data_IF_236688987335
#
_entry.id   IF_236688987335
#
_cell.length_a   1.000
_cell.length_b   1.000
_cell.length_c   1.000
_cell.angle_alpha   90.00
_cell.angle_beta   90.00
_cell.angle_gamma   90.00
#
_symmetry.space_group_name_H-M   'P 1'
#
loop_
_entity.id
_entity.type
_entity.pdbx_description
1 polymer ?
#
# COMPACT_ATOMS: atom_id res chain seq x y z
N UNK A 1 -3.82 -8.93 -19.68
CA UNK A 1 -3.03 -8.36 -17.92
C UNK A 1 -2.74 -9.88 -17.58
N UNK A 2 -1.99 -10.03 -16.99
CA UNK A 2 -1.71 -11.60 -16.28
C UNK A 2 -2.59 -11.59 -15.32
N UNK A 3 -3.57 -12.59 -15.38
CA UNK A 3 -4.05 -12.41 -13.81
C UNK A 3 -3.34 -12.61 -12.41
N UNK A 4 -2.02 -13.71 -12.56
CA UNK A 4 -1.33 -13.58 -11.89
C UNK A 4 -0.79 -12.21 -11.23
N UNK A 5 -0.50 -11.20 -11.79
CA UNK A 5 -0.04 -10.35 -11.80
C UNK A 5 -1.09 -9.40 -10.76
N UNK A 6 -2.13 -9.39 -11.14
CA UNK A 6 -3.31 -8.22 -10.56
C UNK A 6 -3.46 -9.43 -8.92
N UNK A 7 -3.29 -10.45 -9.19
CA UNK A 7 -3.52 -11.35 -7.52
C UNK A 7 -2.11 -10.83 -6.54
N UNK A 8 -0.78 -11.04 -7.42
CA UNK A 8 -0.12 -10.65 -6.66
C UNK A 8 0.36 -9.04 -6.15
N UNK A 9 -0.11 -8.56 -7.06
CA UNK A 9 -0.66 -6.49 -6.65
C UNK A 9 -1.76 -6.31 -5.33
N UNK A 10 -2.73 -7.49 -5.38
CA UNK A 10 -3.61 -7.27 -4.62
C UNK A 10 -3.23 -7.90 -3.09
N UNK A 11 -2.65 -8.89 -3.34
CA UNK A 11 -1.99 -9.27 -2.24
C UNK A 11 -1.07 -8.59 -1.47
N UNK A 12 -0.39 -7.48 -2.33
CA UNK A 12 0.98 -6.89 -1.89
C UNK A 12 -0.06 -5.37 -1.08
N UNK A 13 -1.43 -5.35 -1.67
CA UNK A 13 -2.30 -4.43 -1.00
C UNK A 13 -2.79 -4.52 0.16
N UNK A 14 -3.19 -6.07 0.36
CA UNK A 14 -3.60 -6.90 1.87
C UNK A 14 -2.88 -6.40 2.65
N UNK A 15 -1.58 -6.86 2.33
CA UNK A 15 -0.41 -6.78 3.72
C UNK A 15 -0.13 -5.21 3.78
N UNK A 16 0.04 -4.33 3.03
CA UNK A 16 0.41 -2.95 3.61
C UNK A 16 -0.96 -2.45 4.48
N UNK A 17 -2.30 -3.07 4.01
CA UNK A 17 -3.14 -2.28 4.81
C UNK A 17 -3.36 -3.08 6.44
N UNK A 18 -3.17 -4.30 6.57
CA UNK A 18 -2.89 -4.91 7.39
C UNK A 18 -1.48 -4.44 8.56
N UNK A 19 -0.94 -4.11 7.98
CA UNK A 19 0.43 -3.39 8.74
C UNK A 19 0.13 -2.21 9.26
N UNK A 20 -0.61 -1.05 8.30
CA UNK A 20 -1.15 0.04 8.96
C UNK A 20 -2.19 -0.47 10.21
N UNK A 21 -3.54 -1.26 9.82
CA UNK A 21 -4.07 -1.71 10.49
C UNK A 21 -3.67 -2.03 12.11
N UNK A 22 -2.96 -3.03 12.76
CA UNK A 22 -2.09 -2.98 13.75
C UNK A 22 -1.48 -1.85 14.70
N UNK A 23 -0.77 -0.90 13.55
CA UNK A 23 0.07 0.28 14.27
C UNK A 23 -1.10 1.27 14.49
N UNK A 24 -2.29 0.99 13.81
CA UNK A 24 -3.37 2.22 14.66
C UNK A 24 -4.17 1.84 15.28
N UNK A 25 -4.47 0.17 15.77
CA UNK A 25 -5.36 -0.33 16.85
C UNK A 25 -4.91 -0.07 17.84
N UNK A 26 -3.14 -0.24 18.03
CA UNK A 26 -3.05 -0.20 19.58
C UNK A 26 -2.83 1.46 20.18
N UNK A 27 -3.11 2.15 19.44
CA UNK A 27 -2.46 3.49 19.86
C UNK A 27 -3.65 4.77 20.34
N UNK A 28 -5.08 3.98 20.56
CA UNK A 28 -6.02 4.66 20.49
C UNK A 28 -6.65 5.15 22.21
N UNK A 29 -5.63 5.33 23.11
CA UNK A 29 -6.26 5.76 24.57
C UNK A 29 -6.82 7.13 24.35
N UNK A 30 -7.64 7.64 25.40
CA UNK A 30 -8.31 8.75 25.51
C UNK A 30 -7.32 10.28 26.06
N UNK A 31 -5.90 9.83 25.75
CA UNK A 31 -5.24 10.86 26.43
C UNK A 31 -4.87 11.71 24.59
N UNK A 32 -4.47 12.99 24.64
CA UNK A 32 -4.08 13.92 23.43
C UNK A 32 -2.52 13.06 23.47
N UNK A 33 -2.75 12.98 22.31
CA UNK A 33 -1.50 12.79 21.13
C UNK A 33 -0.31 13.88 22.01
N UNK A 34 1.02 13.13 22.08
CA UNK A 34 2.20 14.12 22.29
C UNK A 34 2.63 14.41 21.19
N UNK A 35 3.28 15.34 20.90
CA UNK A 35 4.13 15.55 19.32
C UNK A 35 4.58 14.79 18.85
N UNK A 36 5.17 14.06 19.72
CA UNK A 36 6.45 13.16 19.19
C UNK A 36 5.54 11.75 18.69
N UNK A 37 4.33 11.65 18.90
CA UNK A 37 3.43 10.61 18.70
C UNK A 37 3.21 10.76 17.44
N UNK A 38 2.81 12.21 16.95
CA UNK A 38 2.04 13.11 16.05
C UNK A 38 2.96 12.55 15.19
N UNK A 39 4.39 12.69 15.49
CA UNK A 39 5.61 13.24 13.93
C UNK A 39 5.49 11.73 13.82
N UNK A 40 5.64 10.24 14.81
CA UNK A 40 5.52 9.08 14.38
C UNK A 40 4.13 8.76 13.22
N UNK A 41 3.69 8.99 13.27
CA UNK A 41 1.89 9.05 12.98
C UNK A 41 2.01 9.45 11.65
N UNK A 42 2.76 10.61 11.23
CA UNK A 42 2.55 11.31 10.37
C UNK A 42 3.34 10.89 9.27
N UNK A 43 5.12 9.71 10.12
CA UNK A 43 5.92 9.03 9.61
C UNK A 43 5.60 8.02 9.07
N UNK A 44 4.51 6.92 9.63
CA UNK A 44 3.92 5.84 9.06
C UNK A 44 3.27 6.09 8.24
N UNK A 45 2.60 7.22 7.90
CA UNK A 45 1.23 7.75 6.89
C UNK A 45 2.42 8.07 5.62
N UNK A 46 3.58 8.67 5.96
CA UNK A 46 4.02 8.72 4.64
C UNK A 46 5.00 7.59 4.09
N UNK A 47 5.46 6.91 4.86
CA UNK A 47 5.48 5.39 4.50
C UNK A 47 4.53 4.45 3.53
N UNK A 48 2.88 4.39 4.33
CA UNK A 48 2.04 4.10 3.91
C UNK A 48 1.86 4.38 2.88
N UNK A 49 1.47 5.85 2.51
CA UNK A 49 1.18 6.39 0.94
C UNK A 49 2.17 6.20 -0.03
N UNK A 50 3.51 6.11 0.33
CA UNK A 50 4.66 5.92 -0.73
C UNK A 50 4.40 4.39 -1.28
N UNK A 51 4.26 3.60 -0.40
CA UNK A 51 4.47 2.06 -0.57
C UNK A 51 2.83 1.79 -1.80
N UNK A 52 1.76 2.22 -1.23
CA UNK A 52 0.34 2.61 -1.67
C UNK A 52 0.72 2.87 -3.26
N UNK A 53 1.55 4.60 -3.48
CA UNK A 53 1.51 4.97 -4.75
C UNK A 53 2.27 3.67 -5.92
N UNK A 54 3.52 3.50 -5.14
CA UNK A 54 3.90 2.36 -5.88
C UNK A 54 3.19 0.83 -6.42
N UNK A 55 2.05 0.37 -5.57
CA UNK A 55 1.59 -0.63 -5.95
C UNK A 55 0.31 0.18 -6.93
N UNK A 56 -0.36 0.96 -6.27
CA UNK A 56 -1.08 1.91 -7.96
C UNK A 56 -0.22 2.06 -9.22
N UNK A 57 1.41 2.50 -8.94
CA UNK A 57 1.56 2.46 -9.97
C UNK A 57 1.95 1.33 -10.97
N UNK A 58 2.11 -0.11 -10.13
CA UNK A 58 2.55 -1.22 -11.01
C UNK A 58 0.99 -1.96 -11.34
N UNK A 59 -0.20 -1.57 -10.70
CA UNK A 59 -1.18 -1.81 -11.08
C UNK A 59 -1.52 -1.28 -12.46
N UNK A 60 -1.89 -0.08 -12.74
CA UNK A 60 -1.87 0.37 -13.79
C UNK A 60 -1.01 0.29 -15.00
N UNK A 61 0.10 -0.01 -14.81
CA UNK A 61 1.16 -0.19 -15.86
C UNK A 61 1.09 -1.82 -16.20
N UNK A 62 0.18 -2.73 -15.08
CA UNK A 62 -0.13 -4.13 -15.75
C UNK A 62 -1.46 -4.03 -16.26
N UNK A 63 -2.86 -2.84 -16.10
CA UNK A 63 -3.50 -2.80 -16.79
C UNK A 63 -3.52 -2.11 -18.82
N UNK A 64 -2.30 -1.02 -18.06
CA UNK A 64 -2.24 -0.07 -19.92
C UNK A 64 -0.99 -1.23 -20.67
N UNK A 65 -0.39 -2.28 -20.34
CA UNK A 65 0.45 -3.15 -20.75
C UNK A 65 -0.25 -3.77 -21.89
N UNK A 66 -0.82 -3.56 -22.79
CA UNK A 66 -1.05 -4.00 -24.15
C UNK A 66 -0.40 -6.17 -24.17
N UNK A 67 -1.30 -7.02 -24.54
CA UNK A 67 -0.65 -8.27 -24.40
C UNK A 67 0.61 -7.85 -25.40
N UNK A 68 1.53 -8.25 -25.84
CA UNK A 68 2.70 -7.79 -26.69
C UNK A 68 2.48 -9.84 -26.91
N UNK A 69 1.68 -9.66 -28.69
CA UNK A 69 1.67 -11.13 -29.02
C UNK A 69 2.94 -11.27 -29.58
N UNK A 70 3.47 -12.76 -29.26
CA UNK A 70 4.52 -13.49 -29.64
C UNK A 70 4.01 -12.80 -31.18
N UNK A 71 5.23 -12.61 -31.76
CA UNK A 71 5.42 -13.07 -33.37
C UNK A 71 5.87 -14.13 -33.87
N UNK A 72 4.80 -15.04 -34.26
CA UNK A 72 5.27 -16.55 -34.02
C UNK A 72 4.65 -17.03 -35.63
#
# INVERSE_FOLDING_TARGET
MDPQRMKDVYERIEILDDRLGHRLRGRGGPARATPEQIEDRLRDLVDYTSELRELVRDLIVAIGARPQTPAG
#
